data_IF_058994897783
#
_entry.id   IF_058994897783
#
_cell.length_a   1.000
_cell.length_b   1.000
_cell.length_c   1.000
_cell.angle_alpha   90.00
_cell.angle_beta   90.00
_cell.angle_gamma   90.00
#
_symmetry.space_group_name_H-M   'P 1'
#
loop_
_entity.id
_entity.type
_entity.pdbx_description
1 polymer ?
#
# COMPACT_ATOMS: atom_id res chain seq x y z
N UNK A 1 -40.83 -18.35 1.53
CA UNK A 1 -39.53 -18.58 1.94
C UNK A 1 -38.01 -17.80 1.31
N UNK A 2 -37.35 -17.21 2.08
CA UNK A 2 -36.67 -16.45 2.09
C UNK A 2 -35.17 -17.08 1.86
N UNK A 3 -34.86 -17.53 0.32
CA UNK A 3 -33.88 -18.25 0.16
C UNK A 3 -32.46 -17.53 -0.26
N UNK A 4 -32.14 -16.34 0.61
CA UNK A 4 -30.74 -15.79 -0.01
C UNK A 4 -29.94 -16.43 1.11
N UNK A 5 -29.09 -16.60 0.10
CA UNK A 5 -27.31 -17.19 1.17
C UNK A 5 -26.95 -16.05 1.68
N UNK A 6 -25.65 -16.62 2.61
CA UNK A 6 -25.31 -15.54 3.23
C UNK A 6 -24.59 -14.72 2.83
N UNK A 7 -24.26 -15.07 1.59
CA UNK A 7 -23.35 -14.15 0.81
C UNK A 7 -24.31 -12.61 0.60
N UNK A 8 -25.16 -13.08 -0.05
CA UNK A 8 -26.41 -12.20 -0.91
C UNK A 8 -26.47 -11.27 -0.02
N UNK A 9 -27.02 -11.85 1.71
CA UNK A 9 -27.41 -10.85 2.66
C UNK A 9 -26.30 -10.15 3.42
N UNK A 10 -25.13 -10.78 3.22
CA UNK A 10 -24.07 -9.38 3.33
C UNK A 10 -23.78 -8.64 2.31
N UNK A 11 -23.70 -8.81 1.25
CA UNK A 11 -24.13 -8.06 0.30
C UNK A 11 -25.26 -7.04 0.64
N UNK A 12 -25.83 -7.10 -0.05
CA UNK A 12 -27.33 -6.41 0.35
C UNK A 12 -27.01 -5.73 1.46
N UNK A 13 -26.83 -6.05 2.80
CA UNK A 13 -26.69 -5.41 3.58
C UNK A 13 -25.32 -4.23 3.65
N UNK A 14 -24.26 -4.33 3.23
CA UNK A 14 -23.40 -3.70 3.15
C UNK A 14 -23.57 -2.62 1.91
N UNK A 15 -24.80 -3.14 0.80
CA UNK A 15 -25.20 -1.93 -0.31
C UNK A 15 -25.67 -0.82 0.82
N UNK A 16 -26.97 -1.40 1.43
CA UNK A 16 -27.43 -0.73 2.26
C UNK A 16 -27.19 0.50 3.51
N UNK A 17 -25.94 -0.08 3.80
CA UNK A 17 -24.94 0.34 4.91
C UNK A 17 -23.93 1.73 4.08
N UNK A 18 -23.72 0.87 3.02
CA UNK A 18 -23.04 2.20 2.20
C UNK A 18 -24.11 3.48 1.70
N UNK A 19 -25.12 3.12 0.98
CA UNK A 19 -25.97 3.93 0.43
C UNK A 19 -26.37 5.10 1.61
N UNK A 20 -27.12 4.55 2.84
CA UNK A 20 -27.08 5.50 4.08
C UNK A 20 -26.25 6.37 4.47
N UNK A 21 -24.76 6.12 4.56
CA UNK A 21 -23.40 6.43 4.86
C UNK A 21 -22.98 7.50 3.71
N UNK A 22 -23.12 7.68 2.52
CA UNK A 22 -23.42 8.59 1.43
C UNK A 22 -24.08 9.72 1.73
N UNK A 23 -26.05 9.00 2.09
CA UNK A 23 -26.90 10.32 2.61
C UNK A 23 -26.44 11.37 3.61
N UNK A 24 -25.93 10.37 4.48
CA UNK A 24 -25.47 11.42 5.67
C UNK A 24 -24.25 12.30 5.21
N UNK A 25 -23.05 11.64 4.75
CA UNK A 25 -21.96 12.53 4.41
C UNK A 25 -22.68 13.45 3.03
N UNK A 26 -23.52 13.55 2.13
CA UNK A 26 -23.91 14.91 1.63
C UNK A 26 -24.93 15.57 2.44
N UNK A 27 -25.93 14.80 3.41
CA UNK A 27 -26.53 15.73 4.40
C UNK A 27 -25.25 16.95 5.12
N UNK A 28 -24.40 16.16 6.04
CA UNK A 28 -23.51 17.13 6.46
C UNK A 28 -22.99 18.19 5.36
N UNK A 29 -22.22 17.48 4.69
CA UNK A 29 -21.67 19.00 3.73
C UNK A 29 -22.70 19.94 3.23
N UNK A 30 -23.94 19.66 2.58
CA UNK A 30 -24.64 20.68 2.92
C UNK A 30 -25.31 21.62 3.99
N UNK A 31 -25.47 20.89 4.86
CA UNK A 31 -25.77 21.34 6.58
C UNK A 31 -24.33 22.68 6.81
N UNK A 32 -23.23 21.89 6.19
CA UNK A 32 -22.09 22.56 7.16
C UNK A 32 -21.88 24.00 5.83
N UNK A 33 -22.21 24.20 5.08
CA UNK A 33 -22.34 25.22 4.08
C UNK A 33 -23.12 25.97 3.58
N UNK A 34 -24.43 25.52 4.58
CA UNK A 34 -26.25 26.87 4.28
C UNK A 34 -25.75 27.79 4.22
N UNK A 35 -24.88 28.47 4.75
CA UNK A 35 -24.41 30.03 4.82
C UNK A 35 -24.18 30.72 3.59
N UNK A 36 -23.86 29.60 2.75
CA UNK A 36 -22.96 30.41 1.45
C UNK A 36 -24.34 30.18 0.58
N UNK A 37 -25.05 31.87 0.09
CA UNK A 37 -25.52 31.94 -0.51
C UNK A 37 -25.53 33.04 -1.48
N UNK A 38 -26.49 33.00 -2.83
CA UNK A 38 -25.92 33.93 -3.68
C UNK A 38 -26.68 35.98 -3.70
N UNK A 39 -26.65 36.07 -4.89
CA UNK A 39 -27.12 37.35 -4.59
C UNK A 39 -28.27 37.62 -4.07
N UNK A 40 -29.57 36.41 -4.96
CA UNK A 40 -30.90 36.38 -4.55
C UNK A 40 -31.11 35.34 -3.37
N UNK A 41 -30.40 35.04 -2.01
CA UNK A 41 -30.37 34.37 -1.36
C UNK A 41 -30.47 32.91 -1.68
N UNK A 42 -29.96 32.23 -2.81
CA UNK A 42 -30.37 31.17 -3.27
C UNK A 42 -29.13 30.43 -2.51
N UNK A 43 -29.14 29.04 -2.00
CA UNK A 43 -28.24 28.08 -1.10
C UNK A 43 -27.15 27.42 -2.69
N UNK A 44 -26.10 28.06 -2.65
CA UNK A 44 -24.77 28.08 -3.31
C UNK A 44 -24.68 26.43 -3.52
N UNK A 45 -24.95 25.65 -2.73
CA UNK A 45 -24.94 24.16 -2.28
C UNK A 45 -26.18 23.16 -2.28
N UNK A 46 -26.50 22.48 -2.66
CA UNK A 46 -27.88 21.76 -2.95
C UNK A 46 -27.89 20.27 -3.52
N UNK A 47 -28.06 19.52 -2.18
CA UNK A 47 -28.82 18.06 -3.16
C UNK A 47 -28.85 17.92 -4.15
N UNK A 48 -29.23 17.10 -5.43
CA UNK A 48 -28.73 17.54 -6.69
C UNK A 48 -29.60 15.77 -7.07
N UNK A 49 -30.16 15.33 -5.96
CA UNK A 49 -30.54 13.69 -6.75
C UNK A 49 -29.17 12.92 -6.86
N UNK A 50 -29.85 11.56 -7.46
CA UNK A 50 -28.40 10.56 -7.43
C UNK A 50 -28.04 10.76 -8.62
N UNK A 51 -26.79 9.66 -8.98
CA UNK A 51 -26.43 9.26 -9.96
C UNK A 51 -27.34 8.75 -11.17
N UNK A 52 -27.33 9.32 -12.38
CA UNK A 52 -27.80 8.20 -13.57
C UNK A 52 -27.45 7.26 -13.60
N UNK A 53 -25.87 6.84 -13.43
CA UNK A 53 -25.47 5.39 -13.73
C UNK A 53 -24.59 4.80 -12.46
N UNK A 54 -25.38 3.41 -11.87
CA UNK A 54 -24.80 2.80 -10.98
C UNK A 54 -23.44 2.60 -11.01
N UNK A 55 -22.90 2.67 -9.87
CA UNK A 55 -21.11 2.13 -10.05
C UNK A 55 -20.97 1.00 -9.28
N UNK A 56 -20.71 -0.16 -9.70
CA UNK A 56 -20.30 -1.40 -9.24
C UNK A 56 -18.36 -1.14 -8.48
N UNK A 57 -18.80 -1.58 -7.00
CA UNK A 57 -17.58 -1.76 -6.39
C UNK A 57 -17.45 -2.77 -5.68
N UNK A 58 -16.44 -3.27 -5.74
CA UNK A 58 -15.38 -4.35 -5.01
C UNK A 58 -15.66 -4.48 -3.84
N UNK A 59 -15.97 -5.83 -2.94
CA UNK A 59 -15.64 -5.42 -1.58
C UNK A 59 -15.38 -6.94 -1.21
N UNK A 60 -14.79 -7.44 0.22
CA UNK A 60 -14.81 -8.96 0.77
C UNK A 60 -16.00 -9.33 0.60
N UNK A 61 -17.15 -8.55 0.52
CA UNK A 61 -18.31 -9.58 0.30
C UNK A 61 -19.04 -9.19 -0.93
N UNK A 62 -18.21 -9.20 -1.83
CA UNK A 62 -18.51 -9.47 -3.54
C UNK A 62 -18.36 -8.17 -4.14
N UNK A 63 -19.23 -8.04 -5.40
CA UNK A 63 -19.49 -6.70 -6.03
C UNK A 63 -20.93 -6.38 -5.47
N UNK A 64 -20.63 -5.06 -5.34
CA UNK A 64 -21.97 -3.91 -4.59
C UNK A 64 -22.46 -3.20 -5.95
N UNK A 65 -23.33 -2.51 -5.92
CA UNK A 65 -23.89 -1.50 -7.27
C UNK A 65 -24.48 -0.90 -6.34
N UNK A 66 -24.36 1.28 -6.16
CA UNK A 66 -23.96 1.89 -5.58
C UNK A 66 -24.20 3.21 -6.56
N UNK A 67 -25.96 3.74 -6.18
CA UNK A 67 -25.98 4.65 -6.98
C UNK A 67 -25.78 6.23 -6.03
N UNK A 68 -24.85 6.79 -6.17
CA UNK A 68 -24.24 7.80 -5.12
C UNK A 68 -25.52 9.47 -5.44
N UNK A 69 -24.97 9.72 -4.65
CA UNK A 69 -25.97 11.19 -4.13
C UNK A 69 -24.88 11.97 -4.59
N UNK A 70 -25.59 13.04 -5.23
CA UNK A 70 -25.31 14.05 -6.27
C UNK A 70 -25.41 15.45 -5.43
N UNK A 71 -23.84 16.37 -4.99
CA UNK A 71 -24.64 17.95 -4.75
C UNK A 71 -24.16 18.53 -5.65
N UNK A 72 -24.56 19.47 -6.54
CA UNK A 72 -24.45 20.44 -6.90
C UNK A 72 -23.75 21.94 -5.92
N UNK A 73 -22.81 22.27 -6.40
CA UNK A 73 -21.71 23.15 -5.64
C UNK A 73 -21.38 24.29 -6.79
N UNK A 74 -22.28 25.41 -6.52
CA UNK A 74 -21.89 26.93 -7.42
C UNK A 74 -20.66 27.71 -6.84
N UNK A 75 -20.01 27.22 -6.06
CA UNK A 75 -19.17 27.92 -5.62
C UNK A 75 -17.71 27.88 -6.79
N UNK A 76 -17.01 28.95 -6.30
CA UNK A 76 -15.81 28.94 -7.87
C UNK A 76 -15.05 27.92 -7.31
N UNK A 77 -14.38 27.41 -8.44
CA UNK A 77 -13.51 26.28 -7.69
C UNK A 77 -13.77 25.12 -6.93
N UNK A 78 -14.77 24.94 -6.72
CA UNK A 78 -15.17 23.97 -5.51
C UNK A 78 -15.73 22.87 -6.17
N UNK A 79 -15.81 21.76 -5.74
CA UNK A 79 -16.32 20.45 -6.15
C UNK A 79 -16.66 19.36 -5.17
N UNK A 80 -18.05 19.02 -4.68
CA UNK A 80 -17.91 17.77 -4.18
C UNK A 80 -17.46 16.62 -4.20
N UNK A 81 -16.47 16.06 -3.17
CA UNK A 81 -16.05 14.66 -3.52
C UNK A 81 -16.44 13.75 -2.32
N UNK A 82 -16.89 12.81 -2.14
CA UNK A 82 -16.99 11.90 -1.12
C UNK A 82 -16.04 11.85 -1.15
N UNK A 83 -15.79 11.17 0.46
CA UNK A 83 -14.58 10.63 0.91
C UNK A 83 -14.90 8.74 1.30
N UNK A 84 -16.13 8.18 1.77
CA UNK A 84 -16.81 7.34 1.45
C UNK A 84 -16.52 6.31 0.19
N UNK A 85 -16.78 6.93 -0.51
CA UNK A 85 -16.64 6.44 -2.46
C UNK A 85 -16.03 7.55 -3.21
N UNK A 86 -15.17 7.63 -3.16
CA UNK A 86 -14.05 9.22 -4.18
C UNK A 86 -14.21 8.65 -5.39
N UNK A 87 -13.89 9.31 -6.40
CA UNK A 87 -14.25 8.86 -7.71
C UNK A 87 -13.57 8.50 -8.45
N UNK A 88 -13.65 7.24 -9.22
CA UNK A 88 -13.06 5.87 -9.61
C UNK A 88 -12.82 5.13 -8.74
N UNK A 89 -13.27 5.33 -7.64
CA UNK A 89 -12.79 4.00 -6.87
C UNK A 89 -14.09 2.85 -7.49
N UNK A 90 -13.20 1.34 -7.58
CA UNK A 90 -13.39 0.66 -7.99
C UNK A 90 -13.90 -0.84 -7.09
N UNK A 91 -12.55 -0.91 -6.09
CA UNK A 91 -12.29 -1.58 -5.42
C UNK A 91 -11.88 -0.78 -4.13
N UNK A 92 -12.53 -1.45 -2.79
CA UNK A 92 -11.90 -1.00 -1.38
C UNK A 92 -10.64 -0.82 -1.26
N UNK A 93 -10.03 -0.31 -0.64
CA UNK A 93 -8.48 -0.32 -0.51
C UNK A 93 -8.25 -1.84 0.29
N UNK A 94 -8.77 -2.52 1.08
CA UNK A 94 -8.29 -3.44 1.58
C UNK A 94 -8.07 -4.82 0.42
N UNK A 95 -8.98 -4.88 -0.75
CA UNK A 95 -9.00 -5.60 -1.63
C UNK A 95 -7.54 -5.16 -2.67
N UNK A 96 -7.72 -4.03 -2.97
CA UNK A 96 -6.28 -3.22 -3.29
C UNK A 96 -5.27 -4.00 -2.46
N UNK A 97 -4.82 -3.84 -1.49
CA UNK A 97 -3.79 -4.48 -0.19
C UNK A 97 -3.69 -6.39 -0.30
N UNK A 98 -4.35 -6.39 -0.68
CA UNK A 98 -4.60 -8.01 -0.96
C UNK A 98 -3.85 -8.67 -1.54
N UNK A 99 -3.86 -7.82 -3.17
CA UNK A 99 -2.98 -7.86 -4.27
C UNK A 99 -1.25 -8.24 -4.40
N UNK A 100 -0.86 -7.28 -3.63
CA UNK A 100 0.59 -7.62 -3.46
C UNK A 100 0.79 -9.07 -2.60
N UNK A 101 0.06 -9.55 -1.51
CA UNK A 101 0.36 -10.33 -1.27
C UNK A 101 0.29 -11.83 -1.68
N UNK A 102 -1.13 -11.63 -2.27
CA UNK A 102 -1.49 -12.79 -2.78
C UNK A 102 -0.56 -12.90 -4.31
N UNK A 103 0.09 -12.27 -5.22
CA UNK A 103 1.18 -12.01 -5.63
C UNK A 103 2.86 -13.14 -5.10
N UNK A 104 2.83 -12.23 -3.98
CA UNK A 104 4.43 -12.59 -3.17
C UNK A 104 3.80 -14.11 -2.67
N UNK A 105 2.46 -14.35 -2.63
CA UNK A 105 2.40 -15.90 -2.05
C UNK A 105 2.18 -16.60 -3.47
N UNK A 106 2.73 -16.35 -4.67
CA UNK A 106 2.86 -17.17 -6.31
C UNK A 106 1.63 -17.47 -7.35
N UNK A 107 0.82 -16.25 -6.94
CA UNK A 107 -0.86 -16.04 -8.06
C UNK A 107 -0.03 -15.42 -8.68
N UNK A 108 -0.31 -16.30 -10.02
CA UNK A 108 0.26 -15.25 -11.16
C UNK A 108 -0.74 -14.38 -11.47
N UNK A 109 -0.30 -13.17 -12.68
CA UNK A 109 -0.67 -12.24 -12.63
C UNK A 109 -1.83 -12.59 -13.45
N UNK A 110 -2.17 -13.96 -14.38
CA UNK A 110 -3.03 -14.82 -15.28
C UNK A 110 -4.30 -15.40 -14.36
N UNK A 111 -3.79 -15.85 -12.92
CA UNK A 111 -4.82 -16.72 -12.47
C UNK A 111 -5.61 -15.76 -11.18
N UNK A 112 -5.40 -14.49 -11.09
CA UNK A 112 -5.89 -13.59 -10.03
C UNK A 112 -7.65 -13.80 -10.55
N UNK A 113 -7.48 -13.49 -11.82
CA UNK A 113 -8.91 -13.42 -12.10
C UNK A 113 -9.89 -15.00 -11.74
N UNK A 114 -9.48 -16.16 -11.79
CA UNK A 114 -10.30 -17.07 -11.59
C UNK A 114 -10.08 -17.21 -10.15
N UNK A 115 -9.07 -17.04 -9.07
CA UNK A 115 -8.84 -16.61 -7.58
C UNK A 115 -10.02 -15.80 -6.90
N UNK A 116 -9.64 -15.22 -7.45
CA UNK A 116 -10.97 -13.41 -6.82
C UNK A 116 -12.17 -14.25 -7.73
N UNK A 117 -12.69 -14.43 -8.78
CA UNK A 117 -14.02 -15.04 -8.70
C UNK A 117 -14.35 -15.88 -7.68
N UNK A 118 -13.43 -16.66 -7.18
CA UNK A 118 -13.99 -18.00 -5.97
C UNK A 118 -14.80 -16.90 -5.23
N UNK A 119 -13.17 -16.09 -4.85
CA UNK A 119 -13.85 -15.52 -3.54
C UNK A 119 -14.44 -14.50 -3.21
N UNK A 120 -15.01 -13.81 -4.63
CA UNK A 120 -15.64 -12.49 -4.27
C UNK A 120 -17.08 -13.46 -5.16
N UNK A 121 -17.23 -13.63 -5.95
CA UNK A 121 -18.11 -13.98 -6.88
C UNK A 121 -18.01 -13.93 -8.81
N UNK A 122 -18.93 -14.54 -9.25
CA UNK A 122 -18.13 -14.16 -10.71
C UNK A 122 -18.72 -12.74 -11.24
N UNK A 123 -19.36 -12.17 -10.47
CA UNK A 123 -19.37 -10.78 -10.92
C UNK A 123 -17.75 -9.94 -10.40
N UNK A 124 -16.79 -10.38 -9.99
CA UNK A 124 -15.14 -10.21 -9.70
C UNK A 124 -14.38 -9.59 -10.82
N UNK A 125 -15.14 -8.80 -11.78
CA UNK A 125 -14.77 -8.05 -12.82
C UNK A 125 -13.82 -6.78 -12.28
N UNK A 126 -12.46 -7.14 -12.80
CA UNK A 126 -11.20 -6.09 -13.04
C UNK A 126 -9.86 -6.27 -11.74
N UNK A 127 -9.76 -7.31 -11.81
CA UNK A 127 -8.63 -7.74 -12.06
C UNK A 127 -8.21 -8.45 -12.67
N UNK A 128 -7.91 -7.96 -14.09
CA UNK A 128 -7.08 -8.62 -15.24
C UNK A 128 -5.80 -8.01 -15.04
N UNK A 129 -5.13 -9.49 -15.74
CA UNK A 129 -3.70 -8.60 -16.02
C UNK A 129 -3.51 -7.70 -15.69
N UNK A 130 -3.40 -6.97 -16.50
CA UNK A 130 -3.46 -5.66 -16.52
C UNK A 130 -3.56 -4.12 -15.43
N UNK A 131 -4.45 -4.77 -14.55
CA UNK A 131 -4.77 -4.39 -13.18
C UNK A 131 -3.27 -4.72 -12.77
N UNK A 132 -3.07 -5.71 -12.22
CA UNK A 132 -2.50 -6.62 -11.37
C UNK A 132 -0.86 -6.17 -12.13
N UNK A 133 -0.89 -5.90 -13.28
CA UNK A 133 0.33 -5.50 -13.48
C UNK A 133 0.57 -3.66 -13.40
N UNK A 134 -0.10 -2.93 -13.32
CA UNK A 134 -0.76 -1.21 -12.96
C UNK A 134 0.36 -1.34 -11.80
N UNK A 135 -0.84 -2.01 -10.54
CA UNK A 135 -0.46 -2.17 -9.05
C UNK A 135 1.11 -2.52 -8.87
N UNK A 136 1.31 -3.53 -9.63
CA UNK A 136 3.19 -3.84 -9.39
C UNK A 136 3.70 -2.07 -8.98
N UNK A 137 3.37 -2.11 -10.95
CA UNK A 137 4.35 -1.00 -11.54
C UNK A 137 4.32 0.20 -9.96
N UNK A 138 3.27 0.39 -9.53
CA UNK A 138 3.33 1.75 -8.59
C UNK A 138 3.98 1.00 -7.00
N UNK A 139 3.84 0.05 -6.92
CA UNK A 139 4.72 -0.87 -5.79
C UNK A 139 6.29 -0.33 -5.84
N UNK A 140 6.77 -1.01 -7.28
CA UNK A 140 7.81 -0.81 -7.61
C UNK A 140 8.29 0.68 -7.51
N UNK A 141 7.68 1.84 -7.80
CA UNK A 141 8.10 3.02 -7.70
C UNK A 141 7.50 4.07 -6.39
N UNK A 142 7.08 3.15 -5.62
CA UNK A 142 6.94 3.55 -4.18
C UNK A 142 8.61 2.80 -3.43
N UNK A 143 8.89 1.85 -3.90
CA UNK A 143 10.06 0.93 -3.12
C UNK A 143 11.28 1.77 -4.10
N UNK A 144 11.08 2.23 -5.17
CA UNK A 144 12.05 3.17 -5.86
C UNK A 144 12.16 4.81 -4.70
N UNK A 145 11.43 5.36 -4.54
CA UNK A 145 11.50 6.35 -3.83
C UNK A 145 12.01 6.20 -2.23
N UNK A 146 11.75 4.98 -1.70
CA UNK A 146 11.49 4.48 -0.37
C UNK A 146 13.24 4.11 -0.34
N UNK A 147 13.47 3.20 -1.75
CA UNK A 147 15.00 3.09 -1.45
C UNK A 147 15.79 4.27 -1.47
N UNK A 148 15.42 5.83 -2.15
CA UNK A 148 15.92 6.83 -2.32
C UNK A 148 15.98 7.99 -1.21
N UNK A 149 14.92 7.25 0.30
CA UNK A 149 15.13 8.52 1.02
C UNK A 149 16.35 8.86 1.96
N UNK A 150 16.49 10.14 2.49
CA UNK A 150 17.44 10.44 3.45
C UNK A 150 16.83 10.03 4.43
N UNK A 151 18.14 9.49 4.85
CA UNK A 151 18.67 9.23 6.40
C UNK A 151 19.33 10.04 7.23
N UNK A 152 19.44 11.15 6.32
CA UNK A 152 19.74 12.39 7.53
C UNK A 152 18.93 13.00 8.31
N UNK A 153 19.60 13.15 10.03
CA UNK A 153 18.66 13.56 11.17
C UNK A 153 18.10 12.17 11.64
N UNK A 154 18.64 11.14 11.32
CA UNK A 154 18.10 9.59 11.95
C UNK A 154 19.35 9.06 12.50
N UNK A 155 19.40 8.67 13.82
CA UNK A 155 20.21 8.10 14.65
C UNK A 155 19.86 6.89 14.67
N UNK A 156 21.05 6.10 13.76
CA UNK A 156 20.65 4.59 14.54
C UNK A 156 21.67 4.08 15.43
N UNK A 157 20.95 3.41 16.56
CA UNK A 157 21.98 3.28 18.00
C UNK A 157 22.47 1.90 17.43
N UNK A 158 21.80 0.54 16.78
CA UNK A 158 22.25 -0.08 16.33
C UNK A 158 21.33 -0.38 15.46
N UNK A 159 22.18 -1.65 14.15
CA UNK A 159 21.78 -1.89 12.64
C UNK A 159 21.67 -3.87 13.46
N UNK A 160 20.49 -4.55 12.88
CA UNK A 160 20.56 -5.74 12.35
C UNK A 160 20.94 -6.24 10.61
N UNK A 161 21.64 -6.66 10.24
CA UNK A 161 22.27 -6.86 8.89
C UNK A 161 21.95 -8.88 8.56
N UNK A 162 21.01 -9.33 8.08
CA UNK A 162 20.26 -10.42 7.59
C UNK A 162 20.50 -10.82 6.15
N UNK A 163 21.05 -11.57 5.36
CA UNK A 163 21.11 -12.12 4.15
C UNK A 163 19.86 -13.51 3.93
N UNK A 164 18.89 -13.16 3.75
CA UNK A 164 17.68 -14.16 3.23
C UNK A 164 17.49 -14.32 1.65
N UNK A 165 17.71 -15.77 1.81
CA UNK A 165 17.94 -16.69 0.80
C UNK A 165 16.67 -16.73 -0.14
N UNK A 166 15.71 -16.48 -0.95
CA UNK A 166 14.60 -16.93 -1.76
C UNK A 166 14.68 -18.22 -2.87
N UNK A 167 14.11 -19.04 -3.08
CA UNK A 167 14.02 -19.71 -4.22
C UNK A 167 13.19 -19.30 -5.15
N UNK A 168 13.60 -18.72 -6.11
CA UNK A 168 13.32 -18.33 -7.48
C UNK A 168 12.69 -19.06 -8.61
N UNK A 169 11.52 -19.72 -8.53
CA UNK A 169 11.30 -20.31 -9.42
C UNK A 169 12.06 -20.08 -10.71
N UNK A 170 12.77 -21.29 -12.00
CA UNK A 170 13.33 -21.55 -12.95
C UNK A 170 14.65 -20.76 -12.58
N UNK A 171 15.10 -20.35 -11.99
CA UNK A 171 16.55 -20.58 -11.65
C UNK A 171 17.54 -21.47 -10.56
N UNK A 172 18.41 -21.68 -11.16
CA UNK A 172 19.14 -23.01 -10.39
C UNK A 172 19.75 -21.70 -9.07
N UNK A 173 20.23 -20.49 -9.44
CA UNK A 173 20.84 -19.95 -8.32
C UNK A 173 19.51 -19.16 -6.73
N UNK A 174 20.22 -19.46 -6.00
CA UNK A 174 19.75 -18.33 -5.35
C UNK A 174 19.55 -17.22 -4.67
N UNK A 175 18.78 -16.19 -5.15
CA UNK A 175 18.56 -14.93 -5.06
C UNK A 175 18.99 -14.48 -3.63
N UNK A 176 20.13 -13.76 -3.16
CA UNK A 176 20.06 -12.98 -1.43
C UNK A 176 19.31 -12.05 -2.10
N UNK A 177 18.18 -11.81 -0.68
CA UNK A 177 17.81 -10.08 -0.14
C UNK A 177 18.77 -9.90 0.86
N UNK A 178 19.96 -8.64 1.01
CA UNK A 178 20.59 -8.38 1.76
C UNK A 178 19.10 -7.36 2.75
N UNK A 179 19.25 -7.42 3.84
CA UNK A 179 18.06 -6.43 4.41
C UNK A 179 18.86 -6.09 5.70
N UNK A 180 19.10 -4.96 5.97
CA UNK A 180 19.38 -3.95 7.44
C UNK A 180 18.48 -3.52 7.72
N UNK A 181 18.22 -3.65 9.20
CA UNK A 181 17.06 -2.92 10.15
C UNK A 181 17.65 -2.20 10.74
N UNK A 182 17.72 -0.78 10.58
CA UNK A 182 18.17 0.21 12.24
C UNK A 182 17.28 0.44 13.02
N UNK A 183 17.50 0.57 14.27
CA UNK A 183 16.86 0.94 15.63
C UNK A 183 17.63 1.91 15.98
N UNK A 184 16.31 2.94 16.19
CA UNK A 184 16.65 4.35 16.72
C UNK A 184 16.56 4.03 18.32
N UNK A 185 16.99 5.25 18.85
CA UNK A 185 17.46 5.65 20.56
C UNK A 185 16.53 5.40 21.38
N UNK A 186 14.85 5.36 20.80
CA UNK A 186 13.43 4.84 21.44
C UNK A 186 13.31 3.84 20.82
N UNK A 187 13.97 2.78 20.89
CA UNK A 187 13.36 1.43 20.18
C UNK A 187 12.85 1.15 19.43
N UNK A 188 12.58 2.31 18.20
CA UNK A 188 11.77 1.81 17.11
C UNK A 188 12.58 1.49 15.89
N UNK A 189 12.08 0.22 15.36
CA UNK A 189 12.94 -0.66 14.44
C UNK A 189 12.27 -0.38 12.60
N UNK A 190 12.66 -0.03 12.08
CA UNK A 190 13.06 0.56 10.63
C UNK A 190 13.98 -0.35 9.46
N UNK A 191 13.17 -0.79 8.59
CA UNK A 191 13.97 -1.39 7.50
C UNK A 191 14.68 0.23 6.69
N UNK A 192 16.02 -0.12 7.06
CA UNK A 192 16.73 0.93 6.12
C UNK A 192 17.77 0.60 4.57
N UNK A 193 17.60 -0.99 4.64
CA UNK A 193 17.61 -1.44 3.22
C UNK A 193 17.40 -2.28 3.28
N UNK A 194 16.77 -2.96 1.72
CA UNK A 194 16.29 -3.82 1.01
C UNK A 194 16.81 -4.31 -0.16
N UNK A 195 17.74 -5.00 -0.46
CA UNK A 195 18.55 -5.21 -1.57
C UNK A 195 18.63 -6.22 -2.63
N UNK A 196 18.69 -6.70 -3.46
CA UNK A 196 18.67 -8.00 -3.99
C UNK A 196 20.26 -8.09 -4.30
N UNK A 197 21.04 -9.42 -4.21
CA UNK A 197 22.26 -9.35 -4.24
C UNK A 197 22.01 -10.77 -4.80
N UNK A 198 23.41 -10.80 -5.55
CA UNK A 198 23.49 -12.02 -6.20
C UNK A 198 24.10 -13.47 -5.02
N UNK A 199 25.32 -12.46 -4.42
CA UNK A 199 25.21 -13.54 -2.98
C UNK A 199 25.97 -12.50 -2.03
N UNK A 200 25.79 -12.88 -0.69
CA UNK A 200 26.31 -11.87 0.62
C UNK A 200 27.73 -12.16 0.15
N UNK A 201 28.57 -11.57 -0.96
CA UNK A 201 29.65 -11.08 -0.76
C UNK A 201 30.14 -9.62 0.00
N UNK A 202 31.23 -9.40 -0.11
CA UNK A 202 31.78 -8.51 0.75
C UNK A 202 31.69 -7.16 0.28
N UNK A 203 31.84 -7.42 -1.32
CA UNK A 203 31.35 -6.15 -2.04
C UNK A 203 29.73 -5.75 -2.35
N UNK A 204 29.14 -6.93 -2.36
CA UNK A 204 27.09 -6.93 -2.10
C UNK A 204 27.10 -5.62 -0.37
N UNK A 205 27.68 -6.39 0.24
CA UNK A 205 27.21 -5.50 1.62
C UNK A 205 27.92 -4.10 1.56
N UNK A 206 29.28 -4.20 1.05
CA UNK A 206 30.08 -2.76 0.88
C UNK A 206 29.00 -2.04 0.26
N UNK A 207 28.70 -2.17 -0.93
CA UNK A 207 27.93 -1.66 -1.64
C UNK A 207 26.25 -0.67 -1.18
N UNK A 208 25.75 -1.64 -0.51
CA UNK A 208 24.54 -1.42 0.90
C UNK A 208 25.00 -0.08 2.01
N UNK A 209 26.11 -0.92 2.57
CA UNK A 209 26.45 0.17 3.39
C UNK A 209 26.94 1.29 2.68
N UNK A 210 27.86 1.83 1.63
CA UNK A 210 27.99 3.07 0.90
C UNK A 210 27.08 3.72 0.76
N UNK A 211 25.93 3.00 0.08
CA UNK A 211 24.29 3.91 -0.16
C UNK A 211 23.83 4.10 0.80
N UNK A 212 23.66 3.48 2.02
CA UNK A 212 23.38 3.97 3.53
C UNK A 212 23.94 5.26 4.24
N UNK A 213 25.61 5.34 3.44
CA UNK A 213 26.01 6.17 4.16
C UNK A 213 26.04 7.97 3.06
N UNK A 214 25.59 6.90 2.08
CA UNK A 214 25.27 8.33 1.22
C UNK A 214 24.42 9.15 1.45
N UNK A 215 23.17 7.91 1.61
CA UNK A 215 21.85 8.89 2.50
C UNK A 215 21.98 9.58 3.38
N UNK A 216 23.10 9.74 4.37
CA UNK A 216 23.23 10.55 5.50
C UNK A 216 22.98 9.57 6.54
N UNK A 217 23.28 8.49 6.46
CA UNK A 217 23.18 7.35 7.32
C UNK A 217 24.83 8.04 8.19
N UNK A 218 24.65 8.10 9.19
CA UNK A 218 25.67 7.73 10.53
C UNK A 218 26.05 6.89 10.67
N UNK A 219 27.61 6.69 11.06
CA UNK A 219 27.95 5.20 11.65
C UNK A 219 26.97 4.51 13.24
N UNK A 220 26.65 3.72 13.10
CA UNK A 220 25.69 2.87 14.34
C UNK A 220 26.47 2.72 15.00
N UNK A 221 26.07 2.82 16.66
CA UNK A 221 27.19 2.44 17.76
C UNK A 221 27.33 1.01 18.13
N UNK A 222 26.73 0.05 17.03
CA UNK A 222 27.07 -1.73 16.64
C UNK A 222 25.72 -2.45 15.54
N UNK A 223 26.88 -3.45 15.44
CA UNK A 223 26.09 -3.84 14.18
C UNK A 223 26.09 -5.46 14.67
N UNK A 224 24.82 -5.97 14.61
CA UNK A 224 24.17 -7.52 15.15
C UNK A 224 24.40 -8.08 13.48
N UNK A 225 24.62 -9.16 13.71
CA UNK A 225 24.33 -9.97 11.96
C UNK A 225 25.34 -11.30 12.53
N UNK A 226 24.54 -12.75 11.38
CA UNK A 226 25.17 -13.53 11.47
C UNK A 226 26.46 -13.85 11.12
N UNK A 227 27.38 -15.30 11.21
CA UNK A 227 28.76 -15.03 11.37
C UNK A 227 29.43 -14.97 9.48
N UNK A 228 28.31 -14.02 8.61
CA UNK A 228 28.69 -13.61 7.60
C UNK A 228 29.81 -12.98 7.56
N UNK A 229 31.10 -13.29 6.80
CA UNK A 229 32.18 -12.84 6.94
C UNK A 229 32.33 -11.49 5.69
N UNK A 230 31.38 -11.58 4.65
CA UNK A 230 31.52 -10.43 4.11
C UNK A 230 30.79 -9.40 4.56
N UNK A 231 30.12 -9.22 5.25
CA UNK A 231 29.12 -7.91 5.76
C UNK A 231 30.53 -7.61 6.64
N UNK A 232 31.06 -8.21 7.78
CA UNK A 232 32.08 -7.49 8.52
C UNK A 232 32.96 -7.18 8.06
N UNK A 233 33.68 -7.41 7.10
CA UNK A 233 34.43 -7.00 5.84
C UNK A 233 34.13 -5.85 5.30
N UNK A 234 32.93 -5.46 4.82
CA UNK A 234 32.22 -4.30 4.44
C UNK A 234 32.09 -2.97 5.48
N UNK A 235 31.65 -3.74 6.69
CA UNK A 235 31.17 -2.91 7.86
C UNK A 235 32.52 -1.89 8.37
N UNK A 236 33.44 -2.87 8.78
CA UNK A 236 34.82 -1.94 9.04
C UNK A 236 35.55 -1.23 7.85
N UNK A 237 34.94 -1.56 6.32
CA UNK A 237 35.30 -0.54 5.40
C UNK A 237 34.64 0.72 5.28
N UNK A 238 33.64 0.88 5.69
CA UNK A 238 32.45 1.92 5.46
C UNK A 238 32.36 2.29 6.79
N UNK A 239 31.95 1.79 8.24
CA UNK A 239 32.21 2.63 9.57
C UNK A 239 32.92 1.98 10.22
N UNK A 240 34.03 2.15 10.59
CA UNK A 240 35.32 1.53 11.26
C UNK A 240 35.10 1.39 12.41
N UNK A 241 34.23 2.57 12.93
CA UNK A 241 34.18 2.62 14.36
C UNK A 241 32.78 2.05 14.95
N UNK A 242 31.92 1.16 14.30
CA UNK A 242 30.75 0.33 14.60
C UNK A 242 31.05 -0.90 15.07
N UNK A 243 31.05 -0.92 16.46
CA UNK A 243 31.49 -2.68 17.36
C UNK A 243 30.45 -3.29 16.58
N UNK A 244 31.46 -4.88 16.31
CA UNK A 244 30.88 -6.07 15.73
C UNK A 244 30.22 -6.57 17.15
N UNK A 245 28.75 -7.17 16.79
CA UNK A 245 27.83 -8.24 17.78
C UNK A 245 27.91 -9.67 16.67
N UNK A 246 28.46 -10.79 16.95
CA UNK A 246 27.65 -11.99 15.95
C UNK A 246 26.67 -12.81 17.08
N UNK A 247 25.82 -13.45 16.11
CA UNK A 247 24.84 -14.45 16.54
C UNK A 247 25.22 -15.18 16.92
#
# INVERSE_FOLDING_TARGET
>A
EITQTLDELAREGARRMIAAALEVEVAEYVEALRHHRDENDHALIARNGRSHHERTVQMGAGSIKIRAPRVNDRRPNHTFSSKILPPYMRRSPRLEEAVPVLYLRGLSTGDFSEALEVLLGSEAAGFSATTITRLLNVWQEEYKLWRKRSLAGKEYVYIWADGVYFNVRLEEDRLACLVIVGVLPDGRKEVIALEDGYRESTESWASVLRDLKRRGMKAPLLAVGDGNLGFWAALRDVFPETREQRC
#
